data_IF_659699973169
#
_entry.id   IF_659699973169
#
_cell.length_a   1.000
_cell.length_b   1.000
_cell.length_c   1.000
_cell.angle_alpha   90.00
_cell.angle_beta   90.00
_cell.angle_gamma   90.00
#
_symmetry.space_group_name_H-M   'P 1'
#
loop_
_entity.id
_entity.type
_entity.pdbx_description
1 polymer ?
#
# COMPACT_ATOMS: atom_id res chain seq x y z
N UNK A 1 -12.60 -4.53 21.63
CA UNK A 1 -11.65 -3.54 22.09
C UNK A 1 -10.88 -3.86 23.30
N UNK A 2 -9.79 -3.86 22.39
CA UNK A 2 -8.18 -4.56 22.91
C UNK A 2 -7.70 -4.20 24.34
N UNK A 3 -7.74 -4.31 25.43
CA UNK A 3 -7.21 -4.23 26.59
C UNK A 3 -6.09 -3.86 26.94
N UNK A 4 -5.27 -2.83 27.51
CA UNK A 4 -3.73 -2.73 27.50
C UNK A 4 -3.49 -4.13 28.03
N UNK A 5 -1.73 -4.11 27.64
CA UNK A 5 -1.38 -4.96 27.48
C UNK A 5 -0.58 -5.66 29.11
N UNK A 6 -0.99 -4.36 30.09
CA UNK A 6 -0.10 -4.01 31.71
C UNK A 6 -1.39 -4.54 32.65
N UNK A 7 -2.70 -4.31 32.07
CA UNK A 7 -3.71 -4.84 32.59
C UNK A 7 -4.10 -6.24 32.63
N UNK A 8 -4.30 -6.61 31.24
CA UNK A 8 -4.32 -7.89 31.24
C UNK A 8 -3.55 -9.01 31.66
N UNK A 9 -2.13 -8.60 31.70
CA UNK A 9 -0.65 -9.00 32.70
C UNK A 9 -1.20 -8.98 34.06
N UNK A 10 -1.44 -7.78 34.69
CA UNK A 10 -1.95 -7.80 36.18
C UNK A 10 -3.19 -8.72 36.99
N UNK A 11 -4.29 -8.31 35.33
CA UNK A 11 -5.14 -9.50 36.06
C UNK A 11 -4.66 -10.82 35.84
N UNK A 12 -4.31 -11.51 34.77
CA UNK A 12 -4.16 -12.58 34.95
C UNK A 12 -2.98 -13.00 35.94
N UNK A 13 -2.04 -12.49 37.05
CA UNK A 13 -1.21 -12.37 37.52
C UNK A 13 -2.17 -12.63 38.89
N UNK A 14 -2.61 -11.69 39.15
CA UNK A 14 -4.34 -12.05 40.14
C UNK A 14 -5.09 -13.20 39.93
N UNK A 15 -5.08 -13.68 39.00
CA UNK A 15 -5.81 -14.94 38.60
C UNK A 15 -5.05 -16.00 39.36
N UNK A 16 -3.91 -16.09 39.13
CA UNK A 16 -2.46 -16.74 39.11
C UNK A 16 -2.96 -18.25 37.62
N UNK A 17 -3.26 -17.44 37.02
CA UNK A 17 -3.14 -18.17 35.81
C UNK A 17 -2.52 -17.42 34.64
N UNK A 18 -1.89 -18.44 33.81
CA UNK A 18 -0.74 -17.71 32.41
C UNK A 18 -1.67 -18.67 31.53
N UNK A 19 -1.82 -17.82 30.14
CA UNK A 19 -1.86 -18.66 29.10
C UNK A 19 -1.60 -18.09 27.63
N UNK A 20 -1.81 -18.30 26.86
CA UNK A 20 -1.85 -17.63 24.90
C UNK A 20 -2.75 -18.29 24.26
N UNK A 21 -3.28 -17.70 23.46
CA UNK A 21 -3.62 -18.00 21.72
C UNK A 21 -3.17 -17.99 21.49
N UNK A 22 -2.85 -19.14 20.64
CA UNK A 22 -1.25 -19.61 19.87
C UNK A 22 -1.59 -19.53 18.14
N UNK A 23 -2.85 -20.15 18.11
CA UNK A 23 -3.67 -19.59 16.64
C UNK A 23 -5.11 -19.19 16.75
N UNK A 24 -5.84 -18.88 15.68
CA UNK A 24 -7.10 -19.39 15.33
C UNK A 24 -7.01 -19.64 13.64
N UNK A 25 -8.09 -20.89 13.58
CA UNK A 25 -8.01 -21.07 12.24
C UNK A 25 -9.80 -21.45 12.04
N UNK A 26 -10.44 -20.09 11.35
CA UNK A 26 -11.79 -20.31 11.22
C UNK A 26 -12.65 -20.03 12.71
N UNK A 27 -13.84 -20.84 12.99
CA UNK A 27 -14.02 -21.51 14.22
C UNK A 27 -13.21 -21.51 15.12
N UNK A 28 -12.29 -22.58 14.97
CA UNK A 28 -11.01 -23.37 15.74
C UNK A 28 -10.15 -22.38 16.56
N UNK A 29 -9.68 -22.51 17.90
CA UNK A 29 -8.77 -21.88 18.59
C UNK A 29 -7.82 -22.73 19.35
N UNK A 30 -6.76 -22.65 18.71
CA UNK A 30 -5.72 -23.44 19.56
C UNK A 30 -4.59 -22.57 20.71
N UNK A 31 -4.25 -23.17 21.73
CA UNK A 31 -3.10 -22.53 22.62
C UNK A 31 -3.19 -23.14 23.49
N UNK A 32 -2.44 -22.60 24.95
CA UNK A 32 -2.51 -23.23 26.19
C UNK A 32 -2.72 -22.13 27.09
N UNK A 33 -2.91 -22.40 28.24
CA UNK A 33 -3.02 -21.97 29.91
C UNK A 33 -2.86 -22.91 30.73
N UNK A 34 -2.28 -22.44 32.03
CA UNK A 34 -1.93 -23.36 33.39
C UNK A 34 -2.22 -22.51 34.24
N UNK A 35 -2.58 -22.80 35.63
CA UNK A 35 -2.93 -22.28 36.84
C UNK A 35 -1.75 -22.82 37.52
N UNK A 36 -1.49 -22.13 38.85
CA UNK A 36 -0.09 -22.22 39.80
C UNK A 36 -0.77 -23.32 40.82
N UNK A 37 -2.19 -22.72 40.64
CA UNK A 37 -3.17 -24.11 41.99
C UNK A 37 -2.96 -25.57 41.24
N UNK A 38 -2.00 -25.59 40.12
CA UNK A 38 -2.52 -26.87 39.36
C UNK A 38 -4.06 -27.40 39.49
N UNK A 39 -5.51 -26.76 39.53
CA UNK A 39 -6.09 -26.86 39.05
C UNK A 39 -6.47 -27.06 37.73
N UNK A 40 -7.20 -28.02 36.90
CA UNK A 40 -7.77 -28.04 35.85
C UNK A 40 -8.64 -26.86 35.05
N UNK A 41 -8.35 -26.48 33.81
CA UNK A 41 -8.73 -24.67 33.31
C UNK A 41 -10.03 -25.24 32.47
N UNK A 42 -11.04 -24.63 32.78
CA UNK A 42 -11.74 -24.21 31.53
C UNK A 42 -11.19 -23.49 30.63
N UNK A 43 -11.45 -23.33 29.49
CA UNK A 43 -10.96 -22.62 28.62
C UNK A 43 -12.69 -21.99 27.68
N UNK A 44 -13.12 -20.91 27.87
CA UNK A 44 -14.16 -20.62 27.50
C UNK A 44 -14.56 -19.04 26.39
N UNK A 45 -15.22 -19.58 25.09
CA UNK A 45 -15.27 -18.80 24.13
C UNK A 45 -16.30 -17.95 24.51
N UNK A 46 -16.47 -16.09 24.62
CA UNK A 46 -17.85 -14.98 24.74
C UNK A 46 -17.62 -14.89 23.43
N UNK A 47 -18.98 -14.31 22.69
CA UNK A 47 -19.71 -14.02 21.68
C UNK A 47 -20.98 -12.77 22.55
N UNK A 48 -20.51 -11.59 22.25
CA UNK A 48 -21.60 -10.70 23.11
C UNK A 48 -22.01 -10.47 24.45
N UNK A 49 -20.99 -11.54 25.33
CA UNK A 49 -21.18 -11.57 26.71
C UNK A 49 -21.73 -12.90 27.28
N UNK A 50 -21.42 -13.89 26.24
CA UNK A 50 -22.91 -15.30 26.03
C UNK A 50 -21.78 -16.11 26.02
N UNK A 51 -21.80 -16.92 26.58
CA UNK A 51 -20.55 -18.12 26.26
C UNK A 51 -20.98 -19.11 25.18
N UNK A 52 -20.50 -19.18 24.45
CA UNK A 52 -20.92 -20.08 22.96
C UNK A 52 -20.06 -21.29 22.94
N UNK A 53 -19.13 -21.19 23.82
CA UNK A 53 -18.37 -22.37 23.49
C UNK A 53 -16.87 -22.89 24.62
N UNK A 54 -17.16 -24.32 25.33
CA UNK A 54 -16.11 -24.57 26.05
C UNK A 54 -15.20 -25.53 26.11
N UNK A 55 -13.66 -25.76 26.53
CA UNK A 55 -13.22 -26.78 26.41
C UNK A 55 -12.32 -26.53 28.06
N UNK A 56 -11.25 -28.18 28.07
CA UNK A 56 -10.72 -28.02 28.91
C UNK A 56 -9.57 -28.17 28.32
N UNK A 57 -8.52 -27.40 29.05
CA UNK A 57 -6.70 -28.04 28.93
C UNK A 57 -6.93 -29.49 29.00
N UNK A 58 -5.27 -30.26 27.93
CA UNK A 58 -5.45 -31.43 28.34
C UNK A 58 -4.33 -32.12 27.63
N UNK A 59 -3.91 -31.19 26.23
CA UNK A 59 -3.21 -31.22 25.13
C UNK A 59 -1.54 -31.24 25.58
N UNK A 60 -0.58 -31.84 25.59
CA UNK A 60 1.10 -31.60 25.79
C UNK A 60 1.75 -30.78 24.82
N UNK A 61 2.39 -29.97 26.30
CA UNK A 61 2.89 -28.83 25.94
C UNK A 61 3.96 -28.66 26.48
N UNK A 62 5.48 -29.58 26.22
CA UNK A 62 6.61 -30.01 27.15
C UNK A 62 7.40 -28.16 26.37
N UNK A 63 7.22 -27.29 25.83
CA UNK A 63 7.53 -25.92 25.79
C UNK A 63 6.98 -25.22 26.47
N UNK A 64 5.83 -25.21 27.02
CA UNK A 64 5.38 -24.60 28.30
C UNK A 64 5.98 -25.15 29.45
N UNK A 65 6.14 -26.54 29.91
CA UNK A 65 6.41 -26.95 31.15
C UNK A 65 7.61 -26.23 31.46
N UNK A 66 8.95 -26.28 30.44
CA UNK A 66 10.03 -26.11 30.65
C UNK A 66 10.05 -24.46 31.16
N UNK A 67 9.36 -23.65 30.83
CA UNK A 67 9.02 -22.09 30.68
C UNK A 67 8.30 -22.13 31.83
N UNK A 68 7.23 -22.68 32.93
CA UNK A 68 6.87 -22.70 34.01
C UNK A 68 7.27 -23.50 34.49
N UNK A 69 8.72 -24.14 35.35
CA UNK A 69 8.27 -25.35 36.35
C UNK A 69 7.51 -25.32 37.39
N UNK A 70 6.97 -24.24 37.88
CA UNK A 70 6.39 -23.55 39.42
C UNK A 70 5.07 -24.14 38.95
N UNK A 71 4.15 -24.53 37.81
CA UNK A 71 2.94 -24.59 37.39
C UNK A 71 2.84 -26.66 37.09
N UNK A 72 2.08 -27.19 38.18
CA UNK A 72 2.02 -28.38 38.23
C UNK A 72 1.49 -29.40 37.10
N UNK A 73 0.34 -28.09 36.50
CA UNK A 73 0.01 -28.96 34.91
C UNK A 73 0.36 -28.43 33.64
N UNK A 74 1.73 -27.51 33.71
CA UNK A 74 2.15 -27.03 32.64
C UNK A 74 1.90 -28.18 31.32
N UNK A 75 2.68 -29.17 31.59
CA UNK A 75 2.91 -30.17 30.11
C UNK A 75 1.79 -30.39 29.93
N UNK A 76 0.64 -30.85 30.57
CA UNK A 76 -0.94 -30.92 29.74
C UNK A 76 -2.36 -29.19 29.84
N UNK A 77 -1.57 -28.50 29.38
CA UNK A 77 -1.98 -27.04 29.80
C UNK A 77 -2.35 -26.53 27.96
N UNK A 78 -2.20 -27.39 27.05
CA UNK A 78 -2.89 -27.19 25.93
C UNK A 78 -4.20 -27.42 25.95
N UNK A 79 -4.68 -26.54 24.59
CA UNK A 79 -6.38 -26.54 24.54
C UNK A 79 -6.04 -26.28 22.87
N UNK A 80 -7.75 -27.10 22.48
CA UNK A 80 -8.39 -27.09 21.20
C UNK A 80 -9.93 -26.46 22.11
N UNK A 81 -10.18 -25.36 21.17
CA UNK A 81 -11.81 -25.04 21.85
C UNK A 81 -12.52 -24.79 20.01
N UNK A 82 -13.54 -25.04 19.97
CA UNK A 82 -14.06 -24.80 18.68
C UNK A 82 -15.56 -24.49 18.60
N UNK A 83 -16.04 -23.22 18.04
CA UNK A 83 -17.03 -22.40 17.80
C UNK A 83 -18.29 -23.62 16.82
N UNK A 84 -19.19 -23.93 17.76
CA UNK A 84 -20.59 -24.72 16.71
C UNK A 84 -20.24 -23.42 15.45
N UNK A 85 -20.47 -24.79 14.15
CA UNK A 85 -21.45 -24.12 12.71
C UNK A 85 -22.39 -23.02 13.55
N UNK A 86 -22.79 -21.69 12.52
CA UNK A 86 -23.68 -21.03 12.38
C UNK A 86 -23.71 -20.46 13.77
N UNK A 87 -22.40 -20.89 15.07
CA UNK A 87 -22.39 -19.13 16.27
C UNK A 87 -22.36 -18.45 16.02
N UNK A 88 -22.10 -17.76 14.62
CA UNK A 88 -22.40 -16.11 13.79
C UNK A 88 -23.23 -16.28 12.91
N UNK A 89 -24.29 -16.57 12.68
CA UNK A 89 -24.95 -16.35 11.48
C UNK A 89 -25.04 -14.98 10.86
N UNK A 90 -25.26 -14.05 11.56
CA UNK A 90 -25.27 -12.73 11.33
C UNK A 90 -24.54 -12.03 10.13
N UNK A 91 -25.52 -11.20 9.36
CA UNK A 91 -24.09 -10.20 8.81
C UNK A 91 -23.58 -9.10 9.68
N UNK A 92 -22.54 -9.24 10.42
CA UNK A 92 -21.65 -8.70 11.01
C UNK A 92 -20.13 -9.00 11.18
N UNK A 93 -19.19 -8.39 12.03
CA UNK A 93 -18.23 -8.66 12.63
C UNK A 93 -18.04 -8.95 14.19
N UNK A 94 -17.63 -9.59 14.56
CA UNK A 94 -17.71 -10.02 16.23
C UNK A 94 -16.34 -10.46 16.93
N UNK A 95 -16.07 -10.09 18.02
CA UNK A 95 -14.91 -9.78 18.81
C UNK A 95 -15.12 -11.64 19.94
N UNK A 96 -14.48 -12.41 19.45
CA UNK A 96 -14.30 -13.45 20.14
C UNK A 96 -13.69 -13.48 21.33
N UNK A 97 -14.20 -13.20 22.35
CA UNK A 97 -13.06 -13.57 23.66
C UNK A 97 -12.93 -14.72 24.40
N UNK A 98 -11.34 -14.97 24.00
CA UNK A 98 -11.08 -16.27 24.81
C UNK A 98 -10.47 -16.20 26.21
N UNK A 99 -11.04 -16.42 26.64
CA UNK A 99 -10.65 -16.66 28.65
C UNK A 99 -10.42 -18.73 29.34
N UNK A 100 -9.72 -18.05 30.46
CA UNK A 100 -9.49 -19.04 31.64
C UNK A 100 -10.02 -19.13 32.40
N UNK A 101 -10.65 -20.46 33.20
CA UNK A 101 -11.57 -20.30 34.67
C UNK A 101 -11.12 -21.55 34.78
N UNK A 102 -10.14 -21.37 36.41
CA UNK A 102 -9.74 -22.52 37.64
C UNK A 102 -11.20 -23.02 37.72
N UNK A 103 -11.11 -24.45 37.54
CA UNK A 103 -12.70 -25.40 38.35
C UNK A 103 -13.18 -24.67 39.95
N UNK A 104 -13.91 -24.61 40.40
CA UNK A 104 -14.60 -24.34 41.61
C UNK A 104 -13.34 -22.81 42.02
N UNK A 105 -13.18 -22.37 41.49
CA UNK A 105 -12.47 -20.91 42.04
C UNK A 105 -13.17 -19.69 41.74
N UNK A 106 -12.89 -18.76 42.81
CA UNK A 106 -13.71 -17.41 42.90
C UNK A 106 -13.03 -16.10 42.09
N UNK A 107 -11.69 -17.21 41.92
CA UNK A 107 -10.56 -16.19 40.98
C UNK A 107 -11.05 -15.87 39.85
N UNK A 108 -11.04 -14.22 39.45
CA UNK A 108 -11.48 -13.75 37.71
C UNK A 108 -11.07 -14.44 37.19
N UNK A 109 -11.18 -14.68 36.24
CA UNK A 109 -10.98 -15.00 34.42
C UNK A 109 -10.08 -14.91 34.20
N UNK A 110 -8.96 -15.43 33.63
CA UNK A 110 -8.09 -14.88 32.66
C UNK A 110 -8.22 -14.74 31.89
N UNK A 111 -7.52 -13.69 31.22
CA UNK A 111 -7.56 -13.35 29.85
C UNK A 111 -6.73 -14.16 28.86
N UNK A 112 -7.13 -14.75 27.58
CA UNK A 112 -5.96 -15.66 26.52
C UNK A 112 -5.59 -14.84 25.44
N UNK A 113 -6.81 -14.28 24.71
CA UNK A 113 -7.06 -13.53 23.55
C UNK A 113 -8.23 -12.68 23.14
N UNK A 114 -8.25 -12.36 22.07
CA UNK A 114 -9.28 -11.84 21.38
C UNK A 114 -9.23 -12.29 19.96
N UNK A 115 -10.08 -12.92 19.06
CA UNK A 115 -10.22 -13.03 17.90
C UNK A 115 -11.56 -12.06 16.96
N UNK A 116 -11.15 -11.37 16.21
CA UNK A 116 -12.06 -10.94 15.15
C UNK A 116 -12.72 -12.14 14.13
N UNK A 117 -13.87 -12.01 14.10
CA UNK A 117 -14.52 -13.47 12.89
C UNK A 117 -15.80 -12.49 12.47
N UNK A 118 -16.01 -13.36 11.31
CA UNK A 118 -17.00 -12.31 10.39
C UNK A 118 -18.14 -13.82 10.45
N UNK A 119 -19.14 -13.05 10.74
CA UNK A 119 -20.80 -14.20 10.37
C UNK A 119 -20.93 -14.25 9.07
N UNK A 120 -21.45 -15.92 8.80
CA UNK A 120 -21.88 -16.49 7.73
C UNK A 120 -22.34 -15.37 6.43
N UNK A 121 -23.43 -14.60 6.83
CA UNK A 121 -24.16 -14.03 5.81
C UNK A 121 -23.39 -12.84 5.35
N UNK A 122 -22.22 -12.13 6.39
CA UNK A 122 -21.57 -11.13 6.11
C UNK A 122 -20.35 -11.93 5.25
N UNK A 123 -19.42 -13.05 5.50
CA UNK A 123 -18.51 -13.78 4.50
C UNK A 123 -19.07 -13.85 2.85
N UNK A 124 -20.55 -14.22 2.67
CA UNK A 124 -21.32 -14.80 1.66
C UNK A 124 -21.27 -12.97 0.75
N UNK A 125 -22.17 -12.29 1.39
CA UNK A 125 -21.73 -10.98 0.84
C UNK A 125 -21.10 -9.92 0.65
N UNK A 126 -19.57 -10.25 1.44
CA UNK A 126 -18.55 -9.61 1.03
C UNK A 126 -17.75 -10.64 -0.46
N UNK A 127 -17.63 -11.72 -0.13
CA UNK A 127 -17.32 -12.71 -1.26
C UNK A 127 -18.18 -12.21 -2.71
N UNK A 128 -19.41 -12.01 -2.44
CA UNK A 128 -20.06 -11.70 -3.75
C UNK A 128 -20.54 -10.23 -4.03
N UNK A 129 -19.93 -9.14 -3.36
CA UNK A 129 -19.91 -7.98 -3.51
C UNK A 129 -19.88 -7.05 -4.59
N UNK A 130 -21.49 -6.45 -4.84
CA UNK A 130 -22.02 -6.10 -5.96
C UNK A 130 -21.13 -4.96 -6.64
N UNK A 131 -20.96 -4.62 -8.12
CA UNK A 131 -20.30 -3.79 -8.30
C UNK A 131 -21.00 -2.02 -8.22
N UNK A 132 -20.31 -1.37 -7.41
CA UNK A 132 -20.89 -0.35 -7.04
C UNK A 132 -21.03 0.64 -8.26
N UNK A 133 -20.31 0.80 -8.78
CA UNK A 133 -19.90 2.09 -10.40
C UNK A 133 -19.39 3.04 -9.18
N UNK A 134 -18.76 3.37 -8.21
CA UNK A 134 -17.80 4.24 -7.67
C UNK A 134 -16.54 4.29 -8.09
N UNK A 135 -16.38 5.30 -8.74
CA UNK A 135 -14.68 5.87 -9.61
C UNK A 135 -14.35 6.46 -8.51
N UNK A 136 -12.99 5.66 -7.95
CA UNK A 136 -11.95 6.79 -7.18
C UNK A 136 -10.39 6.27 -6.94
N UNK A 137 -9.67 6.31 -5.55
CA UNK A 137 -7.99 5.90 -6.03
C UNK A 137 -8.07 4.39 -5.31
N UNK A 138 -8.90 3.90 -5.29
CA UNK A 138 -8.79 2.76 -4.97
C UNK A 138 -9.29 1.54 -6.01
N UNK A 139 -8.64 0.09 -6.03
CA UNK A 139 -9.21 -1.01 -6.67
C UNK A 139 -10.63 -1.24 -6.60
N UNK A 140 -11.28 -0.97 -7.75
CA UNK A 140 -12.73 -1.20 -7.87
C UNK A 140 -13.52 -2.44 -6.64
N UNK A 141 -12.99 -3.26 -7.27
CA UNK A 141 -12.93 -4.74 -5.99
C UNK A 141 -13.40 -4.39 -4.78
N UNK A 142 -11.97 -3.34 -4.42
CA UNK A 142 -11.90 -2.85 -3.33
C UNK A 142 -12.79 -2.17 -2.74
N UNK A 143 -13.45 -1.35 -3.47
CA UNK A 143 -13.96 -0.09 -3.57
C UNK A 143 -15.77 -0.99 -3.54
N UNK A 144 -16.15 -2.06 -3.88
CA UNK A 144 -17.66 -2.73 -4.06
C UNK A 144 -17.71 -3.68 -2.41
N UNK A 145 -16.78 -3.99 -2.22
CA UNK A 145 -16.22 -4.45 -0.94
C UNK A 145 -16.67 -3.58 0.03
N UNK A 146 -16.03 -2.57 0.03
CA UNK A 146 -15.95 -1.31 1.55
C UNK A 146 -17.76 -0.87 0.94
N UNK A 147 -18.02 -0.97 -0.03
CA UNK A 147 -19.58 -0.11 -0.26
C UNK A 147 -20.57 -1.52 0.37
N UNK A 148 -20.67 -2.93 -0.18
CA UNK A 148 -21.00 -3.75 1.14
C UNK A 148 -21.20 -3.78 2.25
N UNK A 149 -19.93 -3.77 2.75
CA UNK A 149 -19.71 -3.70 4.27
C UNK A 149 -19.92 -2.36 4.92
N UNK A 150 -20.00 -1.22 4.97
CA UNK A 150 -20.25 0.48 5.31
C UNK A 150 -20.35 1.09 4.10
N UNK A 151 -21.20 1.69 3.65
CA UNK A 151 -21.39 1.94 2.34
C UNK A 151 -21.11 3.86 2.82
N UNK A 152 -21.37 4.16 3.69
CA UNK A 152 -21.28 5.67 3.98
C UNK A 152 -19.70 6.31 4.33
N UNK A 153 -18.68 5.09 3.95
CA UNK A 153 -17.57 5.54 4.00
C UNK A 153 -17.22 5.56 2.58
N UNK A 154 -17.95 5.25 1.16
CA UNK A 154 -17.45 5.51 0.19
C UNK A 154 -17.81 6.72 -0.21
N UNK A 155 -18.98 7.51 0.45
CA UNK A 155 -19.00 8.56 0.01
C UNK A 155 -18.25 10.04 -0.55
N UNK A 156 -17.16 9.61 0.39
CA UNK A 156 -16.44 10.67 -0.17
C UNK A 156 -15.05 10.07 -0.26
N UNK A 157 -14.31 9.96 -1.28
CA UNK A 157 -13.40 8.91 -1.60
C UNK A 157 -11.75 10.03 -2.31
N UNK A 158 -12.30 11.33 -1.98
CA UNK A 158 -11.86 12.46 -2.58
C UNK A 158 -10.33 12.79 -1.65
N UNK A 159 -11.34 13.34 -0.83
CA UNK A 159 -10.83 13.81 0.57
C UNK A 159 -10.10 13.01 1.07
N UNK A 160 -8.68 13.38 1.87
CA UNK A 160 -7.95 12.41 2.59
C UNK A 160 -8.77 12.03 3.55
N UNK A 161 -9.90 12.80 5.07
CA UNK A 161 -10.25 12.67 5.77
C UNK A 161 -11.47 11.61 5.43
N UNK A 162 -11.83 10.96 3.99
CA UNK A 162 -12.63 10.17 3.62
C UNK A 162 -12.06 9.16 3.08
N UNK A 163 -10.76 8.81 2.48
CA UNK A 163 -9.82 8.18 2.47
C UNK A 163 -8.97 7.34 3.65
N UNK A 164 -8.64 7.83 4.72
CA UNK A 164 -8.82 7.94 5.46
C UNK A 164 -9.54 6.83 6.65
N UNK A 165 -10.98 7.11 6.42
CA UNK A 165 -12.34 6.61 6.79
C UNK A 165 -12.36 5.15 6.32
N UNK A 166 -12.25 5.35 4.49
CA UNK A 166 -12.24 4.20 3.76
C UNK A 166 -10.92 3.24 4.33
N UNK A 167 -9.94 3.23 4.73
CA UNK A 167 -9.05 2.52 4.78
C UNK A 167 -9.03 1.68 6.38
N UNK A 168 -9.64 2.80 7.58
CA UNK A 168 -10.36 2.22 8.72
C UNK A 168 -11.42 1.02 8.58
N UNK A 169 -12.27 1.33 7.65
CA UNK A 169 -13.06 0.09 7.18
C UNK A 169 -12.17 -1.06 6.80
N UNK A 170 -11.53 -0.66 5.81
CA UNK A 170 -10.76 -1.94 5.00
C UNK A 170 -9.75 -2.47 6.24
N UNK A 171 -9.32 -2.04 6.87
CA UNK A 171 -8.60 -3.01 8.18
C UNK A 171 -9.47 -3.68 9.05
N UNK A 172 -10.61 -3.12 9.16
CA UNK A 172 -11.32 -4.03 10.20
C UNK A 172 -11.81 -5.61 9.37
N UNK A 173 -12.07 -5.42 7.77
CA UNK A 173 -11.99 -6.59 7.22
C UNK A 173 -10.65 -7.20 7.36
N UNK A 174 -9.82 -6.70 6.68
CA UNK A 174 -8.15 -7.26 6.58
C UNK A 174 -7.60 -8.14 8.04
N UNK A 175 -8.53 -7.55 9.20
CA UNK A 175 -8.09 -8.19 10.27
C UNK A 175 -8.37 -9.31 10.95
N UNK A 176 -9.95 -9.77 9.95
CA UNK A 176 -10.54 -10.90 10.11
C UNK A 176 -9.83 -12.11 9.49
N UNK A 177 -9.75 -13.33 9.17
CA UNK A 177 -8.79 -13.86 8.90
C UNK A 177 -9.38 -14.33 7.43
N UNK A 178 -10.90 -14.93 7.91
CA UNK A 178 -11.61 -15.46 6.68
C UNK A 178 -11.92 -14.24 5.37
N UNK A 179 -12.32 -13.42 5.81
CA UNK A 179 -12.57 -12.16 5.04
C UNK A 179 -11.25 -11.83 4.20
N UNK A 180 -10.14 -12.62 4.28
CA UNK A 180 -8.81 -11.74 3.71
C UNK A 180 -8.71 -13.13 2.57
N UNK A 181 -9.31 -14.46 2.45
CA UNK A 181 -9.14 -15.00 1.51
C UNK A 181 -9.92 -14.50 0.00
N UNK A 182 -11.15 -13.55 0.59
CA UNK A 182 -11.51 -12.97 -1.12
C UNK A 182 -10.29 -12.62 -1.90
N UNK A 183 -10.44 -12.88 -3.05
CA UNK A 183 -9.17 -12.92 -4.05
C UNK A 183 -8.84 -11.54 -4.17
N UNK A 184 -9.53 -10.51 -4.70
CA UNK A 184 -9.36 -9.08 -4.42
C UNK A 184 -8.56 -8.64 -3.41
N UNK A 185 -8.86 -9.12 -2.11
CA UNK A 185 -8.15 -8.13 -0.88
C UNK A 185 -7.01 -8.91 -0.60
N UNK A 186 -6.37 -10.83 -0.76
CA UNK A 186 -5.77 -11.03 -1.12
C UNK A 186 -4.43 -10.56 -2.05
N UNK A 187 -4.65 -10.02 -3.38
CA UNK A 187 -4.28 -9.90 -4.14
C UNK A 187 -3.60 -8.68 -4.36
N UNK A 188 -4.86 -7.58 -3.81
CA UNK A 188 -4.04 -6.58 -3.27
C UNK A 188 -3.14 -6.39 -2.21
N UNK A 189 -3.11 -6.92 -1.19
CA UNK A 189 -2.73 -7.16 0.28
C UNK A 189 -1.29 -7.79 -0.26
N UNK A 190 -1.10 -8.66 -1.18
CA UNK A 190 0.04 -9.35 -1.58
C UNK A 190 1.02 -8.14 -2.51
N UNK A 191 0.23 -7.64 -3.81
CA UNK A 191 1.01 -6.10 -4.68
C UNK A 191 1.57 -5.38 -3.53
N UNK A 192 0.96 -4.65 -2.67
CA UNK A 192 1.38 -3.96 -1.77
C UNK A 192 2.97 -3.91 -1.42
N UNK A 193 2.17 -5.50 -0.46
CA UNK A 193 3.55 -6.10 0.41
C UNK A 193 4.84 -6.65 -0.30
N UNK A 194 4.77 -6.85 -1.67
CA UNK A 194 5.57 -6.89 -2.56
C UNK A 194 6.36 -5.55 -3.06
N UNK A 195 5.59 -4.68 -3.64
CA UNK A 195 6.39 -3.62 -3.83
C UNK A 195 6.91 -2.64 -2.68
N UNK A 196 6.63 -2.67 -1.44
CA UNK A 196 7.00 -2.13 -0.41
C UNK A 196 7.69 -2.45 -0.16
N UNK A 197 8.73 -3.73 -0.21
CA UNK A 197 9.44 -5.04 0.42
C UNK A 197 10.63 -4.71 -0.45
N UNK A 198 10.30 -4.63 -1.73
CA UNK A 198 10.97 -4.28 -3.17
C UNK A 198 11.57 -3.12 -3.04
N UNK A 199 11.14 -2.23 -3.12
CA UNK A 199 11.28 -0.54 -2.45
C UNK A 199 12.24 -0.37 -1.51
N UNK A 200 12.28 -0.71 -0.42
CA UNK A 200 12.45 -0.65 0.77
C UNK A 200 14.30 -1.56 0.84
N UNK A 201 14.23 -2.51 -0.34
CA UNK A 201 15.45 -2.92 -0.62
C UNK A 201 16.54 -1.95 -1.87
N UNK A 202 15.63 -1.61 -2.69
CA UNK A 202 16.02 -0.79 -3.66
C UNK A 202 16.77 0.59 -3.20
N UNK A 203 16.00 1.24 -1.97
CA UNK A 203 16.52 2.35 -1.28
C UNK A 203 17.64 2.00 -0.69
N UNK A 204 17.85 0.85 -0.04
CA UNK A 204 19.40 0.58 0.58
C UNK A 204 20.50 0.12 0.00
N UNK A 205 20.37 -0.39 -1.18
CA UNK A 205 20.86 -0.84 -1.87
C UNK A 205 21.68 -0.47 -3.46
N UNK A 206 20.71 0.64 -3.75
CA UNK A 206 21.20 1.32 -4.65
C UNK A 206 22.39 2.60 -4.40
N UNK A 207 23.36 3.06 -5.57
CA UNK A 207 24.54 3.60 -5.32
C UNK A 207 23.28 4.97 -5.10
N UNK A 208 24.54 5.55 -3.65
CA UNK A 208 23.93 6.86 -3.29
C UNK A 208 24.85 8.00 -4.21
N UNK A 209 25.86 8.27 -4.16
CA UNK A 209 26.56 8.74 -5.00
C UNK A 209 26.50 9.31 -6.57
N UNK A 210 26.65 10.60 -6.77
CA UNK A 210 27.03 11.06 -8.38
C UNK A 210 28.16 10.82 -8.51
N UNK A 211 28.91 10.43 -8.98
CA UNK A 211 30.77 10.29 -9.16
C UNK A 211 30.64 11.17 -10.38
N UNK A 212 30.25 11.42 -10.87
CA UNK A 212 30.33 12.55 -12.15
C UNK A 212 29.96 13.75 -11.93
N UNK A 213 29.33 13.97 -10.47
CA UNK A 213 28.20 15.44 -10.65
C UNK A 213 29.72 16.52 -10.15
N UNK A 214 29.23 17.89 -10.97
CA UNK A 214 30.45 18.61 -10.83
C UNK A 214 30.36 19.24 -9.16
N UNK A 215 31.63 19.54 -9.00
CA UNK A 215 31.07 20.52 -7.50
C UNK A 215 30.55 21.73 -7.16
N UNK A 216 29.52 21.50 -6.56
CA UNK A 216 28.63 22.43 -5.76
C UNK A 216 27.39 21.98 -6.98
N UNK A 217 27.10 20.97 -7.31
CA UNK A 217 25.78 20.58 -8.24
C UNK A 217 25.12 20.02 -7.51
N UNK A 218 23.22 19.99 -7.56
CA UNK A 218 22.48 19.41 -7.01
C UNK A 218 22.45 18.23 -6.88
N UNK A 219 23.05 17.51 -8.16
CA UNK A 219 22.72 15.78 -9.06
C UNK A 219 23.76 15.00 -7.70
N UNK A 220 24.69 16.12 -6.74
CA UNK A 220 25.51 14.78 -6.23
C UNK A 220 25.04 13.55 -5.25
N UNK A 221 24.03 13.43 -5.15
CA UNK A 221 22.64 12.21 -4.20
C UNK A 221 22.40 11.67 -5.64
N UNK A 222 22.72 10.29 -6.20
CA UNK A 222 22.34 9.50 -7.19
C UNK A 222 20.57 9.31 -6.89
N UNK A 223 20.05 9.50 -6.10
CA UNK A 223 18.88 9.39 -5.65
C UNK A 223 17.88 10.73 -5.45
N UNK A 224 16.84 11.19 -6.72
CA UNK A 224 16.34 12.46 -6.86
C UNK A 224 15.11 12.43 -6.09
N UNK A 225 14.80 11.39 -5.51
CA UNK A 225 13.25 11.24 -4.96
C UNK A 225 13.46 10.03 -3.72
N UNK A 226 12.16 10.10 -3.43
CA UNK A 226 12.03 9.15 -1.80
C UNK A 226 11.27 7.81 -2.33
N UNK A 227 11.45 6.91 -1.44
CA UNK A 227 10.63 6.21 -1.59
C UNK A 227 8.83 6.28 -1.74
N UNK A 228 9.02 6.99 -0.58
CA UNK A 228 7.12 7.29 -0.37
C UNK A 228 6.75 8.03 -1.60
N UNK A 229 7.57 8.90 -2.58
CA UNK A 229 6.94 9.24 -3.80
C UNK A 229 6.49 8.15 -5.02
N UNK A 230 7.89 7.23 -4.66
CA UNK A 230 7.37 6.59 -6.06
C UNK A 230 6.49 4.95 -5.54
N UNK A 231 5.86 4.92 -4.11
CA UNK A 231 5.27 3.67 -3.72
C UNK A 231 3.70 4.76 -4.92
N UNK A 232 3.74 5.52 -4.51
CA UNK A 232 2.22 6.25 -5.16
C UNK A 232 1.95 6.03 -6.65
N UNK A 233 3.15 6.23 -7.19
CA UNK A 233 2.84 5.92 -8.46
C UNK A 233 2.75 4.37 -9.11
N UNK A 234 3.56 3.46 -8.04
CA UNK A 234 3.07 2.31 -8.22
C UNK A 234 1.70 1.98 -8.11
N UNK A 235 1.05 1.92 -6.71
CA UNK A 235 -0.15 2.11 -6.10
C UNK A 235 -0.77 2.49 -7.21
N UNK A 236 -0.75 3.72 -8.00
CA UNK A 236 -2.11 4.13 -9.12
C UNK A 236 -1.53 3.00 -10.05
N UNK A 237 -0.81 2.68 -10.40
CA UNK A 237 -0.46 1.74 -11.92
C UNK A 237 -1.64 0.40 -11.14
N UNK A 238 -1.33 -0.13 -10.37
CA UNK A 238 -2.06 -1.14 -9.95
C UNK A 238 -3.45 -0.63 -10.04
N UNK A 239 -4.02 0.53 -9.45
CA UNK A 239 -5.41 0.73 -9.18
C UNK A 239 -5.61 1.00 -11.15
N UNK A 240 -5.36 1.33 -11.50
CA UNK A 240 -5.53 2.12 -13.09
C UNK A 240 -5.98 0.30 -13.48
N UNK A 241 -5.23 -0.34 -13.51
CA UNK A 241 -4.80 -1.43 -13.99
C UNK A 241 -6.53 -2.22 -13.52
N UNK A 242 -6.45 -2.43 -11.94
CA UNK A 242 -7.46 -3.00 -11.61
C UNK A 242 -9.49 -1.68 -12.14
N UNK A 243 -8.98 -0.64 -12.41
CA UNK A 243 -9.88 -0.35 -13.33
C UNK A 243 -9.90 -1.04 -14.49
N UNK A 244 -9.31 -1.71 -15.35
CA UNK A 244 -9.37 -1.87 -16.97
C UNK A 244 -8.73 -0.97 -17.70
N UNK A 245 -7.98 0.10 -16.85
CA UNK A 245 -7.32 1.16 -18.21
C UNK A 245 -6.24 0.08 -18.93
N UNK A 246 -6.31 0.18 -20.28
CA UNK A 246 -4.86 -0.18 -20.82
C UNK A 246 -3.84 0.27 -21.58
N UNK A 247 -2.66 -0.21 -21.90
CA UNK A 247 -1.59 0.32 -22.03
C UNK A 247 -0.39 0.52 -21.66
N UNK A 248 1.07 1.04 -21.44
CA UNK A 248 2.01 0.79 -21.35
C UNK A 248 2.54 1.83 -20.28
N UNK A 249 3.63 1.65 -19.66
CA UNK A 249 3.84 3.09 -18.21
C UNK A 249 4.84 3.79 -18.96
N UNK A 250 5.13 4.89 -19.29
CA UNK A 250 6.09 5.87 -19.48
C UNK A 250 7.03 6.85 -18.19
N UNK A 251 8.00 6.49 -18.35
CA UNK A 251 8.96 7.60 -17.60
C UNK A 251 9.88 8.27 -18.30
N UNK A 252 9.99 9.41 -18.40
CA UNK A 252 10.53 10.79 -18.54
C UNK A 252 11.40 11.26 -17.36
N UNK A 253 13.14 10.86 -17.93
CA UNK A 253 13.81 11.95 -17.10
C UNK A 253 13.90 10.71 -15.64
N UNK A 254 15.14 9.48 -16.30
CA UNK A 254 15.72 8.74 -15.00
C UNK A 254 16.79 9.04 -14.18
N UNK A 255 17.24 9.76 -14.72
CA UNK A 255 19.00 9.86 -14.40
C UNK A 255 19.73 8.88 -14.15
N UNK A 256 19.82 8.27 -12.73
CA UNK A 256 20.67 7.12 -12.58
C UNK A 256 19.60 5.88 -12.38
N UNK A 257 18.59 5.77 -12.95
CA UNK A 257 17.65 4.97 -12.39
C UNK A 257 16.90 4.42 -11.42
N UNK A 258 17.16 5.16 -10.29
CA UNK A 258 16.07 5.19 -8.96
C UNK A 258 15.03 4.31 -8.99
N UNK A 259 14.16 5.68 -9.29
CA UNK A 259 12.91 5.13 -9.80
C UNK A 259 12.16 4.46 -10.61
N UNK A 260 13.33 4.22 -11.85
CA UNK A 260 13.12 3.08 -12.79
C UNK A 260 13.57 2.05 -12.17
N UNK A 261 14.04 1.42 -11.29
CA UNK A 261 14.38 0.24 -10.50
C UNK A 261 13.21 -0.63 -9.96
N UNK A 262 12.64 0.29 -8.99
CA UNK A 262 11.57 0.34 -8.25
C UNK A 262 10.49 0.09 -9.27
N UNK A 263 10.31 1.30 -10.22
CA UNK A 263 8.75 1.11 -11.11
C UNK A 263 9.02 0.07 -12.44
N UNK A 264 9.66 -0.50 -12.87
CA UNK A 264 9.85 -1.76 -13.54
C UNK A 264 9.60 -3.14 -13.10
N UNK A 265 10.04 -2.84 -11.40
CA UNK A 265 9.74 -4.12 -10.84
C UNK A 265 7.94 -4.17 -9.99
N UNK A 266 7.69 -2.95 -10.37
CA UNK A 266 5.86 -2.43 -9.88
C UNK A 266 5.19 -3.23 -11.37
N UNK A 267 6.03 -2.75 -12.96
CA UNK A 267 5.52 -2.82 -14.01
C UNK A 267 5.49 -4.24 -14.33
N UNK A 268 6.70 -5.30 -13.73
CA UNK A 268 6.96 -6.74 -13.81
C UNK A 268 5.70 -7.40 -13.15
N UNK A 269 4.94 -6.82 -11.94
CA UNK A 269 4.31 -7.67 -10.93
C UNK A 269 2.78 -7.19 -12.12
N UNK A 270 2.89 -6.22 -12.58
CA UNK A 270 1.33 -5.79 -13.46
C UNK A 270 1.54 -6.32 -14.53
N UNK A 271 2.74 -7.12 -14.87
CA UNK A 271 2.54 -7.22 -17.08
C UNK A 271 2.47 -6.16 -17.33
N UNK A 272 2.99 -4.83 -17.30
CA UNK A 272 3.10 -3.91 -17.76
C UNK A 272 4.67 -3.53 -18.88
N UNK A 273 4.23 -3.09 -19.88
CA UNK A 273 5.86 -2.82 -20.54
C UNK A 273 6.23 -1.46 -19.74
N UNK A 274 7.35 -1.18 -19.87
CA UNK A 274 7.99 0.40 -18.98
C UNK A 274 8.80 1.27 -20.18
N UNK A 275 8.37 2.25 -20.40
CA UNK A 275 9.34 3.03 -21.49
C UNK A 275 10.06 3.86 -21.09
N UNK A 276 11.40 3.90 -20.97
CA UNK A 276 12.06 5.30 -20.43
C UNK A 276 12.70 5.94 -21.66
N UNK A 277 12.28 7.42 -21.50
CA UNK A 277 12.70 8.45 -22.25
C UNK A 277 13.79 9.05 -21.28
N UNK A 278 15.20 8.93 -21.79
CA UNK A 278 15.91 9.68 -21.16
C UNK A 278 17.39 10.59 -22.73
N UNK A 279 17.89 11.45 -21.91
CA UNK A 279 19.07 11.93 -23.25
C UNK A 279 20.17 10.81 -22.57
N UNK A 280 20.22 10.08 -21.83
CA UNK A 280 21.30 9.59 -20.56
C UNK A 280 22.80 10.15 -21.08
N UNK A 281 22.46 11.92 -21.35
CA UNK A 281 23.43 12.83 -21.12
C UNK A 281 23.58 13.99 -20.44
N UNK A 282 22.33 13.94 -19.26
CA UNK A 282 21.74 14.86 -18.68
C UNK A 282 21.10 15.76 -19.70
N UNK A 283 20.59 17.28 -18.58
CA UNK A 283 19.58 18.14 -19.16
C UNK A 283 20.64 19.10 -20.38
N UNK A 284 19.70 19.53 -21.42
CA UNK A 284 19.83 20.27 -22.50
C UNK A 284 20.47 21.67 -22.11
N UNK A 285 20.97 22.27 -22.87
CA UNK A 285 20.65 23.97 -22.29
C UNK A 285 19.32 24.50 -22.58
N UNK A 286 19.58 25.13 -21.12
CA UNK A 286 18.31 26.36 -20.77
C UNK A 286 18.59 26.96 -20.03
N UNK A 287 18.68 28.15 -20.54
CA UNK A 287 18.68 29.66 -19.89
C UNK A 287 18.02 30.06 -18.84
N UNK A 288 18.77 30.56 -18.06
CA UNK A 288 18.12 31.45 -16.76
C UNK A 288 17.07 30.07 -15.98
N UNK A 289 17.23 29.11 -16.00
CA UNK A 289 16.75 27.38 -15.33
C UNK A 289 17.02 27.33 -14.15
N UNK A 290 18.83 28.24 -13.75
CA UNK A 290 19.49 27.55 -12.68
C UNK A 290 20.84 26.29 -12.60
N UNK A 291 19.85 25.67 -13.65
CA UNK A 291 20.68 24.05 -14.48
C UNK A 291 21.95 24.66 -15.40
N UNK A 292 22.88 24.01 -14.98
CA UNK A 292 24.11 23.71 -16.66
C UNK A 292 23.60 22.22 -17.27
N UNK A 293 24.07 22.79 -18.51
CA UNK A 293 23.79 21.62 -19.36
C UNK A 293 24.90 20.11 -18.87
N UNK A 294 23.92 18.73 -18.89
CA UNK A 294 24.90 17.90 -18.79
C UNK A 294 24.59 17.64 -17.56
N UNK A 295 23.45 18.41 -16.43
CA UNK A 295 23.55 18.21 -14.64
C UNK A 295 22.30 16.65 -14.97
N UNK A 296 22.44 15.98 -14.26
CA UNK A 296 21.73 14.75 -13.92
C UNK A 296 21.95 13.52 -15.09
N UNK A 297 23.52 14.19 -15.49
CA UNK A 297 23.63 12.95 -16.37
C UNK A 297 23.93 11.02 -15.67
N UNK A 298 23.39 10.32 -16.70
CA UNK A 298 23.10 8.93 -15.90
C UNK A 298 23.49 8.35 -17.75
N UNK A 299 24.36 7.84 -17.59
CA UNK A 299 24.50 7.20 -18.95
C UNK A 299 23.73 5.55 -19.08
N UNK A 300 23.86 5.42 -20.67
CA UNK A 300 22.75 4.40 -20.45
C UNK A 300 23.24 2.65 -19.96
N UNK A 301 24.61 2.62 -20.02
CA UNK A 301 25.24 1.65 -19.36
C UNK A 301 25.01 1.46 -18.14
N UNK A 302 25.25 2.85 -17.55
CA UNK A 302 25.00 2.54 -15.80
C UNK A 302 23.69 2.49 -15.18
N UNK A 303 22.74 3.10 -16.12
CA UNK A 303 20.91 3.02 -15.93
C UNK A 303 20.77 1.20 -15.75
N UNK A 304 20.77 0.94 -17.08
CA UNK A 304 20.80 -0.34 -17.32
C UNK A 304 21.51 -1.59 -16.51
N UNK A 305 22.55 -1.10 -15.96
CA UNK A 305 22.69 -2.07 -15.24
C UNK A 305 22.24 -1.89 -13.69
N UNK A 306 22.11 -0.84 -13.30
CA UNK A 306 21.22 -0.46 -11.70
C UNK A 306 19.67 -1.42 -12.16
N UNK A 307 19.28 -1.17 -13.33
CA UNK A 307 17.82 -1.81 -13.32
C UNK A 307 18.06 -3.64 -13.18
N UNK A 308 18.88 -3.82 -13.91
CA UNK A 308 19.21 -5.11 -14.10
C UNK A 308 19.51 -5.96 -12.44
N UNK A 309 20.12 -5.07 -12.06
CA UNK A 309 20.81 -5.59 -10.68
C UNK A 309 19.32 -5.21 -9.50
N UNK A 310 18.35 -4.18 -9.60
CA UNK A 310 17.73 -3.73 -9.02
C UNK A 310 16.02 -3.76 -9.04
N UNK A 311 15.90 -4.11 -10.31
CA UNK A 311 14.70 -3.89 -10.97
C UNK A 311 14.15 -4.83 -11.93
N UNK A 312 13.50 -4.71 -13.13
CA UNK A 312 13.29 -5.98 -13.91
C UNK A 312 13.31 -5.43 -15.36
N UNK A 313 14.78 -5.43 -15.81
CA UNK A 313 14.92 -5.23 -16.84
C UNK A 313 14.25 -5.65 -18.23
N UNK A 314 13.92 -6.54 -17.88
CA UNK A 314 13.11 -7.24 -19.06
C UNK A 314 11.74 -7.03 -19.44
N UNK A 315 11.16 -5.87 -18.29
CA UNK A 315 10.13 -4.75 -19.05
C UNK A 315 10.53 -3.38 -19.96
N UNK A 316 11.53 -3.33 -19.74
CA UNK A 316 12.18 -2.31 -20.00
C UNK A 316 12.57 -2.11 -21.69
N UNK A 317 12.07 -0.77 -21.91
CA UNK A 317 12.44 -0.33 -23.37
C UNK A 317 13.08 0.73 -23.18
N UNK A 318 14.32 1.41 -23.32
CA UNK A 318 14.95 2.22 -23.16
C UNK A 318 15.05 3.32 -24.83
N UNK A 319 14.50 4.52 -24.90
CA UNK A 319 14.92 5.47 -26.05
C UNK A 319 15.64 6.68 -25.43
N UNK A 320 16.71 5.99 -25.65
CA UNK A 320 17.80 7.38 -25.98
C UNK A 320 17.52 8.56 -26.89
N UNK A 321 17.76 9.95 -26.22
CA UNK A 321 17.74 11.11 -27.24
C UNK A 321 17.27 12.21 -26.47
N UNK A 322 17.70 13.69 -26.80
CA UNK A 322 16.75 14.61 -26.42
C UNK A 322 15.02 14.78 -26.24
N UNK A 323 14.04 14.70 -25.97
CA UNK A 323 12.60 14.42 -26.27
C UNK A 323 12.64 15.58 -28.03
N UNK A 324 13.35 16.93 -27.79
CA UNK A 324 12.83 17.70 -29.49
C UNK A 324 13.49 16.86 -30.57
N UNK A 325 14.00 15.48 -30.46
CA UNK A 325 15.05 14.71 -31.12
C UNK A 325 14.09 13.29 -31.54
N UNK A 326 13.90 12.96 -30.17
CA UNK A 326 12.81 11.63 -30.06
C UNK A 326 11.46 11.44 -30.34
N UNK A 327 10.92 12.74 -30.30
CA UNK A 327 9.50 12.94 -30.61
C UNK A 327 9.49 13.63 -32.07
N UNK A 328 10.63 13.88 -32.73
CA UNK A 328 10.47 14.70 -34.23
C UNK A 328 9.70 13.05 -35.11
N UNK A 329 9.76 12.39 -35.05
CA UNK A 329 10.02 10.85 -35.88
C UNK A 329 9.04 9.87 -35.01
N UNK A 330 9.81 10.11 -33.86
CA UNK A 330 8.59 8.68 -32.75
C UNK A 330 7.39 9.18 -32.14
N UNK A 331 6.65 7.99 -32.04
CA UNK A 331 5.17 8.25 -30.98
C UNK A 331 5.27 7.22 -29.83
N UNK A 332 4.99 7.69 -28.90
CA UNK A 332 4.90 6.35 -28.15
C UNK A 332 3.62 5.95 -28.11
N UNK A 333 3.54 4.35 -26.95
CA UNK A 333 2.95 3.39 -27.61
C UNK A 333 1.48 4.09 -26.94
N UNK A 334 0.21 3.12 -26.60
CA UNK A 334 -0.41 3.75 -25.89
C UNK A 334 -0.23 4.02 -24.58
N UNK A 335 -0.72 4.47 -23.40
CA UNK A 335 -0.08 4.93 -22.27
C UNK A 335 -0.97 4.78 -21.06
N UNK A 336 -1.27 3.95 -20.23
CA UNK A 336 -2.22 4.31 -19.07
C UNK A 336 -1.59 5.17 -17.87
N UNK A 337 -0.18 5.37 -17.91
CA UNK A 337 0.15 6.21 -17.06
C UNK A 337 1.53 6.94 -17.38
N UNK A 338 1.79 7.87 -16.96
CA UNK A 338 2.81 8.61 -17.34
C UNK A 338 3.89 9.39 -15.80
N UNK A 339 5.17 9.26 -15.38
CA UNK A 339 6.29 9.84 -14.66
C UNK A 339 7.22 10.71 -15.29
N UNK A 340 6.87 12.25 -15.14
CA UNK A 340 8.07 12.96 -15.39
C UNK A 340 8.63 13.80 -13.98
N UNK A 341 10.22 13.46 -14.56
CA UNK A 341 11.17 13.97 -13.64
C UNK A 341 12.23 15.05 -14.40
N UNK A 342 11.56 15.66 -14.74
CA UNK A 342 12.46 16.20 -16.31
C UNK A 342 12.92 18.40 -15.95
N UNK A 343 12.70 18.37 -15.03
CA UNK A 343 13.39 19.82 -14.42
C UNK A 343 13.02 20.89 -15.40
N UNK A 344 13.08 20.93 -16.71
CA UNK A 344 12.72 22.12 -17.83
C UNK A 344 11.61 22.24 -18.02
N UNK A 345 10.86 23.42 -18.12
CA UNK A 345 10.01 23.33 -19.22
C UNK A 345 9.93 23.25 -20.56
N UNK A 346 11.02 23.75 -21.13
CA UNK A 346 11.00 23.00 -22.27
C UNK A 346 11.24 21.26 -22.67
N UNK A 347 12.00 20.63 -21.80
CA UNK A 347 11.84 19.62 -21.97
C UNK A 347 10.60 18.80 -21.84
N UNK A 348 9.33 19.39 -20.96
CA UNK A 348 7.85 19.30 -20.77
C UNK A 348 7.15 19.72 -21.79
N UNK A 349 7.89 20.72 -22.58
CA UNK A 349 7.00 20.91 -23.54
C UNK A 349 7.58 19.71 -25.04
N UNK A 350 8.95 19.77 -24.82
CA UNK A 350 8.76 18.70 -26.16
C UNK A 350 8.46 17.46 -26.30
N UNK A 351 8.33 16.69 -25.01
CA UNK A 351 7.60 15.62 -24.65
C UNK A 351 5.79 15.70 -24.75
N UNK A 352 5.52 16.80 -24.29
CA UNK A 352 3.97 16.89 -24.53
C UNK A 352 3.13 15.85 -25.42
N UNK A 353 3.88 15.68 -26.67
CA UNK A 353 3.09 14.84 -27.71
C UNK A 353 2.72 13.46 -27.14
N UNK A 354 3.44 13.08 -25.76
CA UNK A 354 2.88 12.10 -24.99
C UNK A 354 1.54 11.91 -24.70
N UNK A 355 1.04 13.37 -24.24
CA UNK A 355 -0.77 13.32 -23.74
C UNK A 355 -1.65 12.97 -24.55
N UNK A 356 -1.39 12.80 -26.08
CA UNK A 356 -1.81 12.60 -27.16
C UNK A 356 -2.08 11.23 -26.91
N UNK A 357 -1.03 10.19 -26.79
CA UNK A 357 -1.34 8.61 -26.64
C UNK A 357 -1.44 8.38 -25.32
N UNK A 358 -1.88 8.78 -24.21
CA UNK A 358 -2.17 8.74 -22.35
C UNK A 358 -3.78 8.54 -22.59
N UNK A 359 -4.24 7.50 -22.22
CA UNK A 359 -5.84 6.89 -21.71
C UNK A 359 -6.15 8.24 -21.02
N UNK A 360 -7.94 8.29 -21.83
CA UNK A 360 -8.36 9.49 -21.35
C UNK A 360 -8.85 9.87 -19.83
N UNK A 361 -8.40 8.58 -19.11
CA UNK A 361 -9.00 8.52 -18.01
C UNK A 361 -7.74 8.48 -17.07
N UNK A 362 -6.73 7.96 -17.74
CA UNK A 362 -5.27 8.02 -16.79
C UNK A 362 -4.85 9.06 -15.94
N UNK A 363 -3.80 8.36 -15.26
CA UNK A 363 -3.23 9.62 -14.67
C UNK A 363 -1.30 9.84 -14.76
N UNK A 364 -1.23 11.08 -14.28
CA UNK A 364 0.48 11.20 -14.64
C UNK A 364 0.53 11.76 -13.57
N UNK A 365 2.33 12.25 -13.32
CA UNK A 365 2.84 12.67 -12.14
C UNK A 365 3.87 13.38 -12.23
N UNK A 366 4.62 15.00 -11.38
CA UNK A 366 5.81 15.02 -12.12
C UNK A 366 6.57 15.56 -10.85
N UNK A 367 7.89 15.66 -10.45
CA UNK A 367 8.57 15.79 -9.67
C UNK A 367 8.72 17.34 -9.09
N UNK A 368 8.47 17.86 -9.86
CA UNK A 368 8.43 19.66 -10.14
C UNK A 368 7.38 20.49 -8.89
N UNK A 369 6.69 19.76 -8.35
CA UNK A 369 5.69 19.91 -7.71
C UNK A 369 5.60 20.44 -5.82
N UNK A 370 5.21 21.39 -5.32
CA UNK A 370 5.32 21.54 -4.15
C UNK A 370 3.81 21.66 -3.41
N UNK A 371 3.34 21.48 -2.25
CA UNK A 371 1.97 21.62 -1.97
C UNK A 371 1.29 22.79 -2.05
N UNK A 372 2.22 23.91 -2.13
CA UNK A 372 1.06 25.39 -2.03
C UNK A 372 1.09 25.25 -3.84
N UNK A 373 0.92 24.51 -4.20
CA UNK A 373 0.53 24.65 -6.02
C UNK A 373 -0.82 23.99 -6.02
N UNK A 374 -1.23 23.10 -4.90
CA UNK A 374 -2.43 22.53 -5.03
C UNK A 374 -3.66 22.87 -4.17
N UNK A 375 -4.58 23.59 -4.35
CA UNK A 375 -5.91 24.11 -3.36
C UNK A 375 -7.13 23.49 -4.38
N UNK A 376 -7.98 22.57 -3.20
CA UNK A 376 -9.24 22.57 -3.82
C UNK A 376 -9.64 21.52 -5.69
N UNK A 377 -7.87 21.00 -6.01
CA UNK A 377 -8.11 20.63 -7.13
C UNK A 377 -7.71 21.64 -8.27
N UNK A 378 -7.84 22.69 -7.78
CA UNK A 378 -7.02 23.48 -8.25
C UNK A 378 -5.97 23.98 -8.06
N UNK A 379 -4.72 24.09 -9.11
CA UNK A 379 -3.29 23.79 -10.06
C UNK A 379 -2.32 25.17 -10.31
N UNK A 380 -2.02 25.95 -8.74
CA UNK A 380 -1.73 27.06 -9.15
C UNK A 380 -0.11 27.55 -9.73
N UNK A 381 0.08 27.28 -11.00
CA UNK A 381 1.44 27.74 -11.57
C UNK A 381 1.78 28.94 -11.99
N UNK A 382 2.79 29.10 -12.37
CA UNK A 382 3.64 30.27 -13.31
C UNK A 382 4.74 29.58 -14.52
N UNK A 383 4.17 30.28 -15.53
CA UNK A 383 5.80 29.91 -16.79
C UNK A 383 7.05 30.02 -16.11
N UNK A 384 8.00 29.01 -16.19
CA UNK A 384 9.85 29.58 -15.34
C UNK A 384 10.38 28.39 -16.70
N UNK A 385 11.85 29.05 -16.50
CA UNK A 385 12.28 27.63 -17.30
C UNK A 385 12.55 26.62 -16.85
N UNK A 386 12.95 26.45 -15.05
CA UNK A 386 12.74 25.24 -14.49
C UNK A 386 11.77 24.91 -14.02
N UNK A 387 10.26 25.09 -14.26
CA UNK A 387 8.75 24.40 -14.19
C UNK A 387 8.29 23.79 -15.38
N UNK A 388 8.30 22.59 -15.26
CA UNK A 388 8.02 21.62 -16.15
C UNK A 388 6.18 21.83 -16.62
N UNK A 389 5.62 21.81 -15.39
CA UNK A 389 3.97 21.74 -15.05
C UNK A 389 3.17 22.56 -16.17
N UNK A 390 3.63 24.15 -16.36
CA UNK A 390 2.58 25.06 -17.47
C UNK A 390 2.67 24.41 -18.74
N UNK A 391 3.26 23.62 -19.46
CA UNK A 391 3.12 23.02 -20.23
C UNK A 391 2.57 21.76 -20.45
N UNK A 392 2.34 21.52 -19.75
CA UNK A 392 1.68 19.96 -19.58
C UNK A 392 -0.10 20.01 -19.07
N UNK A 393 -0.19 21.39 -18.03
CA UNK A 393 -1.65 22.36 -18.04
C UNK A 393 -1.90 22.41 -19.38
N UNK A 394 -1.18 23.22 -20.33
CA UNK A 394 -1.96 23.94 -21.70
C UNK A 394 -2.30 22.36 -22.53
N UNK A 395 -1.30 21.47 -22.55
CA UNK A 395 -1.79 20.32 -23.43
C UNK A 395 -2.77 20.27 -23.04
N UNK A 396 -3.61 19.98 -21.67
CA UNK A 396 -4.41 18.90 -21.66
C UNK A 396 -5.76 19.87 -21.54
N UNK A 397 -5.25 21.03 -21.31
CA UNK A 397 -6.43 22.46 -21.65
C UNK A 397 -6.62 21.85 -23.50
N UNK A 398 -5.74 22.30 -24.23
CA UNK A 398 -5.81 22.08 -25.89
C UNK A 398 -6.05 21.05 -26.06
N UNK A 399 -5.99 19.52 -25.72
CA UNK A 399 -7.25 18.13 -25.57
C UNK A 399 -8.34 18.23 -24.91
N UNK A 400 -9.03 19.50 -24.25
CA UNK A 400 -10.52 18.95 -23.66
C UNK A 400 -10.01 18.64 -22.52
N UNK A 401 -9.18 17.99 -22.07
CA UNK A 401 -9.21 17.43 -20.42
C UNK A 401 -8.45 18.00 -19.72
N UNK A 402 -8.95 18.87 -18.85
CA UNK A 402 -8.53 20.18 -17.88
C UNK A 402 -8.25 19.01 -16.79
N UNK A 403 -6.71 19.44 -16.22
CA UNK A 403 -6.32 18.58 -15.40
C UNK A 403 -6.80 19.04 -13.75
N UNK A 404 -6.75 18.21 -12.72
CA UNK A 404 -7.20 18.52 -11.02
C UNK A 404 -5.87 17.21 -10.39
N UNK A 405 -5.46 18.02 -9.30
CA UNK A 405 -4.24 16.95 -8.75
C UNK A 405 -4.10 17.55 -7.33
N UNK A 406 -3.32 16.46 -6.72
CA UNK A 406 -3.29 17.50 -5.31
C UNK A 406 -1.26 16.74 -5.31
N UNK A 407 -0.74 17.66 -4.18
CA UNK A 407 0.56 17.34 -3.83
C UNK A 407 0.61 15.76 -2.91
N UNK A 408 1.54 14.83 -3.36
CA UNK A 408 1.73 13.37 -2.27
C UNK A 408 2.82 13.60 -1.68
N UNK A 409 3.77 13.53 -1.55
CA UNK A 409 5.14 14.10 -0.84
C UNK A 409 6.66 14.24 -1.68
N UNK A 410 7.49 14.85 -0.65
CA UNK A 410 8.35 15.63 -1.52
C UNK A 410 8.37 16.53 -2.10
N UNK A 411 8.72 16.33 -3.40
CA UNK A 411 8.38 17.39 -4.58
C UNK A 411 7.41 16.60 -5.87
N UNK A 412 6.90 15.84 -5.48
CA UNK A 412 5.79 15.06 -6.32
C UNK A 412 4.40 15.42 -6.39
N UNK A 413 4.03 15.70 -7.18
CA UNK A 413 2.64 15.53 -7.41
C UNK A 413 1.41 14.99 -8.60
N UNK A 414 0.51 14.50 -8.02
CA UNK A 414 -0.60 13.29 -9.06
C UNK A 414 -0.89 15.01 -9.66
N UNK A 415 -1.51 14.23 -11.14
CA UNK A 415 -2.82 14.90 -12.22
C UNK A 415 -3.26 13.53 -12.84
N UNK A 416 -4.73 14.33 -12.77
CA UNK A 416 -5.78 13.70 -13.90
C UNK A 416 -6.57 13.80 -14.11
N UNK A 417 -7.20 13.92 -15.00
CA UNK A 417 -8.61 14.48 -15.69
C UNK A 417 -9.68 14.88 -14.88
N UNK A 418 -10.05 15.92 -14.67
CA UNK A 418 -10.96 16.58 -13.85
C UNK A 418 -12.33 15.75 -14.29
N UNK A 419 -12.74 15.38 -15.23
CA UNK A 419 -14.18 15.09 -15.56
C UNK A 419 -13.77 13.33 -16.23
N UNK A 420 -13.63 12.00 -15.73
CA UNK A 420 -13.88 11.01 -16.10
C UNK A 420 -12.41 10.54 -15.46
N UNK A 421 -11.21 11.15 -15.26
CA UNK A 421 -9.98 10.99 -14.53
C UNK A 421 -10.21 9.62 -13.48
N UNK A 422 -8.94 8.55 -13.01
CA UNK A 422 -9.03 8.25 -11.99
C UNK A 422 -8.33 8.94 -11.26
N UNK A 423 -9.15 9.24 -10.02
CA UNK A 423 -8.15 9.77 -8.98
C UNK A 423 -6.90 9.39 -8.19
N UNK A 424 -5.72 9.55 -7.93
CA UNK A 424 -4.72 9.28 -7.05
C UNK A 424 -4.54 8.91 -5.50
N UNK A 425 -4.53 8.29 -5.14
CA UNK A 425 -4.42 8.47 -3.32
C UNK A 425 -3.81 9.26 -2.61
N UNK A 426 -4.17 9.88 -1.63
CA UNK A 426 -3.67 10.17 -1.19
C UNK A 426 -2.30 9.89 -0.10
N UNK A 427 -1.09 10.25 -0.18
CA UNK A 427 0.08 9.67 0.34
C UNK A 427 -0.37 9.23 1.91
N UNK A 428 -0.30 10.14 2.43
CA UNK A 428 -0.70 10.03 3.53
C UNK A 428 -1.94 8.46 4.42
N UNK A 429 -2.81 8.29 3.55
CA UNK A 429 -3.78 7.05 3.72
C UNK A 429 -3.33 6.32 3.10
N UNK A 430 -2.14 6.20 1.77
CA UNK A 430 -1.57 5.18 1.86
C UNK A 430 -0.37 4.63 2.27
N UNK A 431 0.37 5.46 3.13
CA UNK A 431 1.20 5.21 4.40
C UNK A 431 0.50 4.68 5.24
N UNK A 432 -0.59 4.90 5.63
CA UNK A 432 -1.61 4.12 6.68
C UNK A 432 -1.75 2.70 6.40
N UNK A 433 -2.11 2.76 5.04
CA UNK A 433 -2.76 0.91 4.92
C UNK A 433 -1.56 0.56 5.01
N UNK A 434 -0.43 0.47 4.41
CA UNK A 434 0.64 -0.09 4.05
C UNK A 434 1.23 -0.09 5.63
N UNK A 435 1.27 0.69 6.69
CA UNK A 435 1.01 0.35 8.02
C UNK A 435 0.30 -0.98 8.84
N UNK A 436 -1.29 -0.73 8.38
CA UNK A 436 -1.97 -1.36 8.49
C UNK A 436 -1.60 -2.66 8.28
N UNK A 437 -1.13 -3.58 7.35
CA UNK A 437 -0.03 -4.29 6.50
C UNK A 437 0.63 -5.08 6.99
N UNK A 438 1.57 -4.12 7.19
CA UNK A 438 2.71 -4.35 8.19
C UNK A 438 3.16 -5.02 9.36
N UNK A 439 2.02 -4.07 10.37
CA UNK A 439 2.18 -4.29 11.88
C UNK A 439 1.03 -4.52 12.08
N UNK A 440 -0.30 -5.13 11.83
CA UNK A 440 -1.74 -5.73 11.82
C UNK A 440 -1.81 -7.17 11.28
N UNK A 441 -1.35 -7.31 9.81
CA UNK A 441 -2.19 -8.01 9.05
C UNK A 441 -1.23 -8.79 8.62
N UNK A 442 0.19 -8.84 8.35
CA UNK A 442 1.16 -9.94 8.04
C UNK A 442 2.44 -10.18 8.86
N UNK A 443 1.98 -9.70 10.40
CA UNK A 443 2.55 -9.86 11.47
C UNK A 443 3.07 -11.14 12.05
#
# INVERSE_FOLDING_TARGET
>A
MKRPKGLVRQLNSMAGTKGHLDTNALNRFSGWAAARSGKELHIEAWIDGRLAASTKTGGERPDVERRLPGYKRARFSGFTLELPENAISQDRLVDVKITARADGSLAPKAWLGTASLAGDALLEKLACAPRSGITGPFPPAIIDIIAAFDPDVTADLLSLSGQKRFVAALRKILLVPSLREIPALADYARYLSAIAAHFAFVDRFFPTANKLARPGSADFHGKPNSVAEIMSIAHQLYVLKAHGIEGDFAEFGCFKGFSSSMLSFACKQLDLKMHIFDSFEGLPEAKHSGYTEGDYAGSLEEVTENIRRLGSLEQVTFHKGFYADTFREYRPPHLMCLWMDVDLEVSAKDMMVAADRLDPRASLFSHECVADMFADGEIANAPRPDNPIPPVLDRFEELGRPLTGHHLHGHTGAFWPRSGGIPVMHHDALMELQRVLQKEVLK
#
